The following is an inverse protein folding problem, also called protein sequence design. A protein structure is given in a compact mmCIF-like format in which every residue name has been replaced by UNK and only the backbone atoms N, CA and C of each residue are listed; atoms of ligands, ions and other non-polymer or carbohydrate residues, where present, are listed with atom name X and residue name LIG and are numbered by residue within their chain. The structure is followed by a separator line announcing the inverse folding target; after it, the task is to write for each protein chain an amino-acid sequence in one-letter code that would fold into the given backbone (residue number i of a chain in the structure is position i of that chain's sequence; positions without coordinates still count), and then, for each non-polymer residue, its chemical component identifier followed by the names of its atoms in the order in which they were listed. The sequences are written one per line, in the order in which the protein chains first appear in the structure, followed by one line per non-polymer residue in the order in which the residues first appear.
data_IF_416332939143
#
_entry.id   IF_416332939143
#
_cell.length_a   1.000
_cell.length_b   1.000
_cell.length_c   1.000
_cell.angle_alpha   90.00
_cell.angle_beta   90.00
_cell.angle_gamma   90.00
#
_symmetry.space_group_name_H-M   'P 1'
#
loop_
_entity.id
_entity.type
_entity.pdbx_description
1 polymer ?
#
# COMPACT_ATOMS: atom_id res chain seq x y z
N UNK A 1 -21.63 4.05 4.39
CA UNK A 1 -21.73 5.15 5.72
C UNK A 1 -22.63 5.97 5.76
N UNK A 2 -23.78 6.38 5.50
CA UNK A 2 -24.74 7.36 5.23
C UNK A 2 -25.87 6.93 5.67
N UNK A 3 -26.17 5.57 4.83
CA UNK A 3 -27.72 4.46 4.97
C UNK A 3 -27.22 4.09 6.40
N UNK A 4 -25.90 3.53 7.20
CA UNK A 4 -25.64 2.88 7.81
C UNK A 4 -25.46 3.62 9.24
N UNK A 5 -25.06 4.81 9.25
CA UNK A 5 -24.91 5.35 10.40
C UNK A 5 -23.39 5.12 10.78
N UNK A 6 -22.72 4.76 9.36
CA UNK A 6 -20.93 4.10 9.74
C UNK A 6 -20.10 5.89 9.60
N UNK A 7 -18.95 5.78 10.45
CA UNK A 7 -17.86 6.68 10.58
C UNK A 7 -17.00 6.21 9.49
N UNK A 8 -16.36 7.22 8.56
CA UNK A 8 -15.73 6.81 7.49
C UNK A 8 -14.07 7.00 8.29
N UNK A 9 -12.91 6.32 8.03
CA UNK A 9 -11.67 6.48 8.71
C UNK A 9 -10.79 6.07 6.94
N UNK A 10 -10.83 7.40 6.46
CA UNK A 10 -9.33 7.46 5.20
C UNK A 10 -8.18 7.40 5.75
N UNK A 11 -7.38 6.25 5.44
CA UNK A 11 -6.05 6.50 5.76
C UNK A 11 -5.63 6.69 4.48
N UNK A 12 -5.16 8.02 4.04
CA UNK A 12 -4.79 8.72 2.50
C UNK A 12 -3.27 8.55 2.63
N UNK A 13 -2.48 7.98 3.56
CA UNK A 13 -1.53 7.82 3.28
C UNK A 13 -0.34 7.61 2.17
N UNK A 14 -1.02 7.09 0.88
CA UNK A 14 -0.68 6.94 -0.41
C UNK A 14 -1.03 7.84 -1.36
N UNK A 15 -1.74 8.74 -0.96
CA UNK A 15 -2.03 9.74 -1.80
C UNK A 15 -0.94 10.18 -3.31
N UNK A 16 0.54 10.21 -3.08
CA UNK A 16 1.00 10.72 -3.82
C UNK A 16 2.13 9.45 -4.37
N UNK A 17 1.68 8.44 -4.08
CA UNK A 17 2.06 6.97 -4.97
C UNK A 17 0.95 6.61 -5.95
N UNK A 18 0.43 6.94 -6.77
CA UNK A 18 -0.52 6.83 -7.86
C UNK A 18 0.03 6.54 -8.94
N UNK A 19 0.38 5.80 -10.07
CA UNK A 19 1.13 5.67 -10.87
C UNK A 19 0.09 6.20 -12.25
N UNK A 20 -1.10 5.69 -12.38
CA UNK A 20 -1.68 5.57 -13.29
C UNK A 20 -2.87 7.06 -13.51
N UNK A 21 -2.68 7.30 -14.58
CA UNK A 21 -3.47 8.87 -14.91
C UNK A 21 -5.28 8.84 -14.69
N UNK A 22 -5.29 7.37 -15.19
CA UNK A 22 -7.11 7.45 -15.37
C UNK A 22 -7.40 7.08 -14.39
N UNK A 23 -6.56 6.80 -13.25
CA UNK A 23 -7.39 6.79 -11.44
C UNK A 23 -6.45 8.08 -10.23
N UNK A 24 -6.52 8.93 -11.06
CA UNK A 24 -6.25 10.18 -10.27
C UNK A 24 -6.41 9.83 -8.82
N UNK A 25 -5.73 10.45 -7.51
CA UNK A 25 -6.13 10.37 -6.30
C UNK A 25 -7.22 11.17 -5.92
N UNK A 26 -8.65 10.94 -5.59
CA UNK A 26 -9.38 11.87 -4.95
C UNK A 26 -9.93 11.77 -3.47
N UNK A 27 -8.99 12.95 -2.72
CA UNK A 27 -9.58 12.48 -0.91
C UNK A 27 -10.93 12.61 -0.79
N UNK A 28 -11.42 11.57 -0.41
CA UNK A 28 -12.89 11.40 0.66
C UNK A 28 -13.48 12.59 1.34
N UNK A 29 -12.24 13.42 1.37
CA UNK A 29 -12.75 15.03 2.07
C UNK A 29 -13.46 15.95 0.72
N UNK A 30 -12.87 15.13 -0.16
CA UNK A 30 -12.99 16.36 -1.36
C UNK A 30 -14.55 15.70 -1.96
N UNK A 31 -14.53 14.60 -1.78
CA UNK A 31 -16.03 13.57 -2.37
C UNK A 31 -16.90 14.16 -1.50
N UNK A 32 -16.48 14.33 -0.35
CA UNK A 32 -17.77 15.08 0.88
C UNK A 32 -17.81 16.12 0.60
N UNK A 33 -16.71 17.40 0.19
CA UNK A 33 -17.40 18.45 -0.12
C UNK A 33 -17.73 18.95 -1.35
N UNK A 34 -18.00 18.23 -1.89
CA UNK A 34 -18.34 18.11 -3.60
C UNK A 34 -19.59 17.70 -4.16
N UNK A 35 -20.31 16.61 -3.00
CA UNK A 35 -21.59 16.22 -2.45
C UNK A 35 -22.26 17.58 -2.08
N UNK A 36 -21.83 18.71 -1.30
CA UNK A 36 -22.21 19.67 -0.76
C UNK A 36 -22.85 20.63 -1.57
N UNK A 37 -22.22 20.88 -2.56
CA UNK A 37 -22.40 21.37 -4.10
C UNK A 37 -23.35 20.81 -5.10
N UNK A 38 -23.61 19.62 -5.03
CA UNK A 38 -24.70 18.63 -5.84
C UNK A 38 -26.10 19.91 -5.56
N UNK A 39 -27.12 19.67 -6.63
CA UNK A 39 -28.55 20.13 -6.86
C UNK A 39 -29.29 19.32 -6.09
N UNK A 40 -28.95 17.28 -5.68
CA UNK A 40 -29.38 16.48 -5.17
C UNK A 40 -29.47 17.36 -3.53
N UNK A 41 -30.69 16.87 -3.01
CA UNK A 41 -30.94 17.51 -1.97
C UNK A 41 -30.51 15.93 -0.88
N UNK A 42 -30.41 14.84 -1.51
CA UNK A 42 -29.52 13.53 -0.16
C UNK A 42 -28.29 13.78 -1.06
N UNK A 43 -27.79 14.48 -1.56
CA UNK A 43 -26.06 13.96 -1.47
C UNK A 43 -25.55 15.30 -0.65
N UNK A 44 -26.69 16.78 -0.94
CA UNK A 44 -26.19 17.94 0.10
C UNK A 44 -26.14 17.20 1.25
N UNK A 45 -27.11 16.81 1.84
CA UNK A 45 -27.67 15.88 3.43
C UNK A 45 -26.11 15.02 3.67
N UNK A 46 -25.92 14.02 2.68
CA UNK A 46 -25.05 13.30 3.17
C UNK A 46 -23.68 13.94 3.34
N UNK A 47 -23.35 14.92 2.92
CA UNK A 47 -21.97 15.86 3.26
C UNK A 47 -21.86 16.53 4.18
N UNK A 48 -23.35 16.93 4.54
CA UNK A 48 -23.40 17.81 6.34
C UNK A 48 -23.31 16.37 7.34
N UNK A 49 -23.91 15.08 7.30
CA UNK A 49 -24.27 14.12 8.30
C UNK A 49 -22.59 12.94 8.80
N UNK A 50 -22.30 12.94 6.91
CA UNK A 50 -21.37 11.83 7.19
C UNK A 50 -20.25 11.86 8.00
N UNK A 51 -20.12 11.43 9.30
CA UNK A 51 -18.36 11.52 9.80
C UNK A 51 -17.30 10.95 9.12
N UNK A 52 -16.51 11.64 8.90
CA UNK A 52 -15.27 11.38 8.46
C UNK A 52 -14.02 11.89 8.70
N UNK A 53 -13.46 10.69 9.16
CA UNK A 53 -11.39 11.32 9.72
C UNK A 53 -10.83 10.91 8.93
N UNK A 54 -10.39 12.01 8.11
CA UNK A 54 -9.17 11.89 7.11
C UNK A 54 -7.81 11.83 7.90
N UNK A 55 -6.68 10.79 7.46
CA UNK A 55 -5.22 10.37 8.07
C UNK A 55 -4.20 10.56 6.80
N UNK A 56 -3.41 11.15 7.44
CA UNK A 56 -2.05 11.30 6.69
C UNK A 56 -0.69 11.12 7.43
N UNK A 57 0.09 10.71 7.50
CA UNK A 57 1.63 10.85 8.07
C UNK A 57 2.61 10.79 6.78
N UNK A 58 3.89 11.13 7.18
CA UNK A 58 4.89 11.19 6.38
C UNK A 58 6.10 9.94 6.45
N UNK A 59 4.89 8.73 6.91
CA UNK A 59 5.45 7.52 7.11
C UNK A 59 5.73 6.84 5.96
N UNK A 60 4.94 7.66 4.62
CA UNK A 60 4.65 6.79 3.40
C UNK A 60 5.22 7.81 2.70
N UNK A 61 4.53 7.93 1.49
CA UNK A 61 4.17 8.84 0.48
C UNK A 61 5.80 8.72 -0.86
N UNK A 62 6.59 9.68 -0.71
CA UNK A 62 7.56 9.93 -1.80
C UNK A 62 8.81 9.61 -0.71
N UNK A 63 8.53 10.11 0.63
CA UNK A 63 10.03 10.65 1.16
C UNK A 63 10.10 9.49 1.94
N UNK A 64 9.16 8.67 2.81
CA UNK A 64 9.18 7.81 3.43
C UNK A 64 9.92 7.90 4.63
N UNK A 65 9.33 8.94 5.42
CA UNK A 65 9.91 9.36 6.43
C UNK A 65 9.74 8.60 8.23
N UNK A 66 9.18 7.56 8.30
CA UNK A 66 8.53 6.67 9.12
C UNK A 66 9.21 6.49 10.55
N UNK A 67 10.40 6.51 10.36
CA UNK A 67 11.38 7.07 11.86
C UNK A 67 11.13 8.28 12.47
N UNK A 68 10.50 9.79 11.82
CA UNK A 68 10.46 11.17 12.61
C UNK A 68 8.93 11.10 13.12
N UNK A 69 8.55 9.78 13.33
CA UNK A 69 7.24 9.78 13.78
C UNK A 69 6.16 10.97 13.62
N UNK A 70 5.94 11.24 12.80
CA UNK A 70 4.62 12.64 12.11
C UNK A 70 3.94 12.40 11.34
N UNK A 71 2.70 13.02 11.74
CA UNK A 71 1.04 12.17 11.09
C UNK A 71 0.28 13.65 11.53
N UNK A 72 -1.23 13.25 10.88
CA UNK A 72 -2.45 14.28 10.84
C UNK A 72 -3.40 13.64 11.11
N UNK A 73 -4.54 14.11 11.87
CA UNK A 73 -6.25 14.14 10.94
C UNK A 73 -7.02 15.03 11.26
N UNK A 74 -7.78 14.96 10.32
CA UNK A 74 -8.97 15.60 10.54
C UNK A 74 -10.27 15.38 10.59
N UNK A 75 -11.01 15.89 11.32
CA UNK A 75 -11.92 15.39 11.47
C UNK A 75 -13.34 16.03 10.51
N UNK A 76 -14.31 15.51 10.33
CA UNK A 76 -15.43 16.51 9.27
C UNK A 76 -16.96 15.48 9.98
N UNK A 77 -17.71 16.74 10.26
CA UNK A 77 -19.10 16.14 10.79
C UNK A 77 -19.39 16.01 12.06
N UNK A 78 -18.11 15.77 13.16
CA UNK A 78 -18.35 15.17 14.33
C UNK A 78 -18.91 16.62 15.36
N UNK A 79 -19.68 16.17 15.93
CA UNK A 79 -20.16 16.75 17.30
C UNK A 79 -18.77 17.56 18.42
N UNK A 80 -19.28 18.76 18.64
CA UNK A 80 -18.30 19.34 19.68
C UNK A 80 -17.61 18.62 20.58
N UNK A 81 -18.66 17.56 21.11
CA UNK A 81 -18.53 17.31 22.52
C UNK A 81 -17.56 15.75 22.05
N UNK A 82 -17.16 15.17 20.96
CA UNK A 82 -16.61 13.97 20.21
C UNK A 82 -15.69 14.91 19.54
N UNK A 83 -15.24 15.97 19.53
CA UNK A 83 -14.14 16.76 18.77
C UNK A 83 -13.28 16.45 20.18
N UNK A 84 -13.51 17.25 21.26
CA UNK A 84 -13.14 17.66 22.18
C UNK A 84 -12.82 16.50 23.08
N UNK A 85 -13.28 15.42 23.36
CA UNK A 85 -12.82 14.46 23.82
C UNK A 85 -11.93 13.48 22.75
N UNK A 86 -11.99 13.53 21.33
CA UNK A 86 -10.69 13.17 20.67
C UNK A 86 -9.26 14.12 20.96
N UNK A 87 -9.37 15.52 20.76
CA UNK A 87 -8.32 16.12 21.22
C UNK A 87 -7.96 15.69 22.94
N UNK A 88 -8.71 15.48 23.74
CA UNK A 88 -8.06 14.88 24.78
C UNK A 88 -7.22 13.58 24.97
N UNK A 89 -7.91 12.65 24.32
CA UNK A 89 -7.48 11.26 24.18
C UNK A 89 -6.09 11.82 23.24
N UNK A 90 -5.84 13.01 22.07
CA UNK A 90 -4.91 12.90 21.62
C UNK A 90 -3.56 13.77 22.16
N UNK A 91 -3.74 14.78 23.03
CA UNK A 91 -3.48 15.30 24.49
C UNK A 91 -2.88 14.40 25.59
N UNK A 92 -3.07 12.87 25.57
CA UNK A 92 -2.82 12.66 26.81
C UNK A 92 -1.12 11.42 26.11
N UNK A 93 -0.67 11.72 25.11
CA UNK A 93 1.01 11.34 24.48
C UNK A 93 1.79 12.29 24.44
N UNK A 94 0.99 13.93 24.71
CA UNK A 94 1.65 14.91 24.84
C UNK A 94 1.94 15.83 23.59
N UNK A 95 3.21 16.56 23.66
CA UNK A 95 3.76 17.09 22.78
C UNK A 95 4.20 15.86 21.59
N UNK A 96 3.83 15.96 19.81
CA UNK A 96 4.55 14.96 18.50
C UNK A 96 6.25 15.38 18.31
N UNK A 97 7.16 14.46 18.29
CA UNK A 97 8.49 15.19 18.53
C UNK A 97 8.54 16.21 17.00
N UNK A 98 9.02 16.53 17.85
CA UNK A 98 9.74 18.22 16.41
C UNK A 98 9.83 17.55 15.35
N UNK A 99 11.23 16.90 15.14
CA UNK A 99 11.46 16.10 14.13
C UNK A 99 10.09 15.95 12.97
N UNK A 100 9.26 15.11 13.76
CA UNK A 100 8.12 14.82 13.18
C UNK A 100 7.20 15.83 12.53
N UNK A 101 6.89 16.89 13.81
CA UNK A 101 6.31 18.09 13.54
C UNK A 101 6.80 18.40 11.87
N UNK A 102 8.04 18.73 11.73
CA UNK A 102 8.97 19.13 10.91
C UNK A 102 8.59 18.37 9.48
N UNK A 103 8.84 17.46 9.32
CA UNK A 103 8.39 16.36 7.87
C UNK A 103 7.16 16.46 8.19
N UNK A 104 5.78 17.10 8.66
CA UNK A 104 4.55 16.90 8.48
C UNK A 104 4.50 18.29 7.78
N UNK A 105 4.72 19.58 8.42
CA UNK A 105 5.28 20.91 7.68
C UNK A 105 5.77 20.51 6.49
N UNK A 106 6.80 20.44 6.50
CA UNK A 106 7.12 19.83 4.37
C UNK A 106 6.48 19.06 3.79
N UNK A 107 5.54 17.89 4.41
CA UNK A 107 5.06 17.54 3.43
C UNK A 107 3.47 18.19 2.97
N UNK A 108 2.66 19.27 3.84
CA UNK A 108 2.06 20.44 3.50
C UNK A 108 2.46 21.64 3.52
N UNK A 109 2.96 21.75 2.92
CA UNK A 109 4.25 23.24 2.55
C UNK A 109 5.45 22.74 2.15
N UNK A 110 5.39 22.04 1.00
CA UNK A 110 6.39 21.69 0.49
C UNK A 110 6.64 23.35 -0.68
N UNK A 111 8.00 23.34 -1.11
CA UNK A 111 8.40 24.53 -1.71
C UNK A 111 8.02 25.01 -2.98
N UNK A 112 7.90 25.84 -2.58
CA UNK A 112 7.03 26.70 -4.29
C UNK A 112 7.70 27.31 -5.36
N UNK A 113 7.16 27.10 -6.63
CA UNK A 113 7.67 27.79 -7.97
C UNK A 113 8.39 29.12 -7.34
N UNK A 114 9.79 29.75 -7.74
CA UNK A 114 10.25 30.51 -7.67
C UNK A 114 10.53 30.88 -6.22
N UNK A 115 10.92 29.81 -5.06
CA UNK A 115 11.22 29.51 -4.25
C UNK A 115 13.03 29.06 -4.58
N UNK A 116 14.29 29.33 -3.51
CA UNK A 116 15.44 29.03 -4.21
C UNK A 116 15.64 27.25 -4.02
N UNK A 117 15.00 26.44 -3.20
CA UNK A 117 15.07 24.88 -3.42
C UNK A 117 13.91 24.24 -4.06
N UNK A 118 13.01 25.10 -4.76
CA UNK A 118 11.77 24.28 -5.88
C UNK A 118 12.30 23.08 -6.44
N UNK A 119 13.00 24.14 -7.39
CA UNK A 119 13.98 23.14 -8.85
C UNK A 119 14.29 21.63 -7.97
N UNK A 120 15.65 21.69 -7.14
CA UNK A 120 15.82 20.57 -6.72
C UNK A 120 14.69 19.49 -5.90
N UNK A 121 13.97 19.95 -5.31
CA UNK A 121 12.52 19.43 -4.14
C UNK A 121 11.76 18.61 -5.74
N UNK A 122 11.60 19.66 -6.90
CA UNK A 122 10.71 18.68 -8.18
C UNK A 122 11.48 17.87 -8.63
N UNK A 123 12.84 18.10 -8.66
CA UNK A 123 13.36 16.65 -9.27
C UNK A 123 13.49 15.68 -8.81
N UNK A 124 14.04 15.91 -7.52
CA UNK A 124 14.04 15.00 -6.14
C UNK A 124 12.90 13.79 -6.15
N UNK A 125 11.42 14.49 -6.12
CA UNK A 125 10.43 14.02 -6.18
C UNK A 125 10.04 12.96 -7.08
N UNK A 126 10.25 13.97 -8.08
CA UNK A 126 10.16 13.05 -9.59
C UNK A 126 10.66 12.10 -9.99
N UNK A 127 11.49 11.89 -9.76
CA UNK A 127 12.95 10.61 -10.48
C UNK A 127 12.20 10.02 -9.36
N UNK A 128 12.27 10.09 -7.65
CA UNK A 128 11.61 8.93 -6.97
C UNK A 128 10.53 8.55 -7.72
N UNK A 129 9.58 9.24 -7.91
CA UNK A 129 8.14 8.97 -8.58
C UNK A 129 8.52 7.80 -10.12
N UNK A 130 9.17 8.53 -10.73
CA UNK A 130 9.40 6.93 -11.96
C UNK A 130 10.07 6.10 -11.68
N UNK A 131 11.32 6.43 -10.66
CA UNK A 131 12.33 4.71 -10.02
C UNK A 131 10.63 4.02 -9.76
N UNK A 132 9.73 4.51 -8.84
CA UNK A 132 8.83 3.46 -8.28
C UNK A 132 8.09 2.86 -9.20
N UNK A 133 7.39 3.59 -9.83
CA UNK A 133 6.68 3.58 -10.97
C UNK A 133 7.42 2.16 -12.17
N UNK A 134 8.77 2.55 -12.79
CA UNK A 134 9.34 1.59 -13.52
C UNK A 134 9.72 0.40 -12.62
N UNK A 135 9.88 0.42 -11.45
CA UNK A 135 10.16 -0.94 -10.98
C UNK A 135 8.83 -1.79 -11.03
N UNK A 136 7.80 -1.10 -10.20
CA UNK A 136 6.57 -1.91 -10.19
C UNK A 136 6.00 -2.33 -11.59
N UNK A 137 7.02 -1.76 -12.62
CA UNK A 137 6.14 -2.32 -14.42
C UNK A 137 7.05 -3.14 -14.63
N UNK A 138 7.90 -3.42 -14.09
CA UNK A 138 9.36 -4.36 -14.38
C UNK A 138 9.11 -5.51 -13.61
N UNK A 139 8.92 -5.49 -12.18
CA UNK A 139 8.41 -6.35 -11.18
C UNK A 139 7.14 -6.94 -12.12
N UNK A 140 6.15 -6.00 -12.22
CA UNK A 140 4.60 -7.17 -13.06
C UNK A 140 5.15 -8.05 -14.14
N UNK A 141 5.71 -7.10 -15.11
CA UNK A 141 6.26 -7.69 -16.25
C UNK A 141 6.96 -8.99 -16.41
N UNK A 142 7.91 -9.10 -15.45
CA UNK A 142 9.00 -10.21 -15.34
C UNK A 142 8.46 -11.50 -14.59
N UNK A 143 7.95 -11.24 -13.52
CA UNK A 143 6.71 -12.23 -12.56
C UNK A 143 5.67 -12.69 -13.62
N UNK A 144 5.28 -11.79 -13.98
CA UNK A 144 3.46 -12.60 -15.01
C UNK A 144 4.38 -13.15 -16.45
N UNK A 145 5.66 -13.11 -16.41
CA UNK A 145 5.91 -13.82 -17.55
C UNK A 145 6.58 -15.55 -17.02
N UNK A 146 6.37 -15.40 -15.55
CA UNK A 146 6.49 -16.75 -15.10
C UNK A 146 4.90 -17.98 -15.10
N UNK A 147 5.38 -19.35 -15.04
CA UNK A 147 4.42 -19.94 -15.26
C UNK A 147 3.54 -20.02 -13.91
N UNK A 148 2.44 -20.28 -13.77
CA UNK A 148 1.61 -19.80 -13.12
C UNK A 148 1.00 -18.69 -11.93
N UNK A 149 2.27 -17.93 -12.38
CA UNK A 149 1.99 -16.29 -11.97
C UNK A 149 1.04 -14.92 -12.85
N UNK A 150 -0.03 -14.59 -12.18
CA UNK A 150 -0.24 -13.20 -12.79
C UNK A 150 -0.43 -12.65 -11.62
N UNK A 151 0.36 -10.94 -12.24
CA UNK A 151 0.64 -10.06 -11.92
C UNK A 151 0.37 -8.72 -12.42
N UNK A 152 -0.11 -7.83 -11.61
CA UNK A 152 -0.96 -7.23 -12.21
C UNK A 152 0.14 -5.65 -11.92
N UNK A 153 0.49 -4.75 -12.69
CA UNK A 153 1.37 -2.99 -12.25
C UNK A 153 0.72 -2.84 -10.79
N UNK A 154 1.43 -2.45 -9.91
CA UNK A 154 1.17 -1.51 -8.75
C UNK A 154 0.04 0.01 -9.17
N UNK A 155 -0.89 -0.45 -9.16
CA UNK A 155 -1.80 0.58 -9.58
C UNK A 155 -1.47 2.17 -8.51
N UNK A 156 -0.90 1.78 -7.68
CA UNK A 156 -0.62 3.17 -6.60
C UNK A 156 0.21 1.82 -5.38
N UNK A 157 0.57 3.07 -4.25
CA UNK A 157 1.58 2.45 -2.86
C UNK A 157 2.72 1.88 -3.21
N UNK A 158 3.22 0.77 -2.84
CA UNK A 158 4.45 0.73 -2.68
C UNK A 158 5.07 -0.80 -2.69
N UNK A 159 3.45 -1.39 -3.33
CA UNK A 159 3.83 -2.76 -3.52
C UNK A 159 3.25 -3.77 -4.80
N UNK A 160 4.06 -4.67 -5.22
CA UNK A 160 2.62 -5.86 -5.76
C UNK A 160 2.46 -7.05 -5.14
N UNK A 161 1.35 -7.44 -5.52
CA UNK A 161 0.50 -8.48 -4.78
C UNK A 161 0.05 -9.65 -5.92
N UNK A 162 1.37 -10.33 -6.43
CA UNK A 162 1.22 -11.44 -7.14
C UNK A 162 0.34 -12.61 -6.39
N UNK A 163 -0.48 -13.62 -7.99
CA UNK A 163 -1.17 -14.85 -6.87
C UNK A 163 -0.53 -15.54 -8.25
N UNK A 164 -0.26 -17.42 -7.42
CA UNK A 164 0.98 -18.11 -8.36
C UNK A 164 -0.37 -18.75 -7.80
N UNK A 165 -0.48 -19.98 -9.32
CA UNK A 165 -1.18 -21.14 -8.86
C UNK A 165 0.48 -22.11 -8.97
N UNK A 166 0.50 -23.01 -7.91
CA UNK A 166 1.36 -23.97 -6.99
C UNK A 166 0.28 -24.97 -6.94
N UNK A 167 1.23 -26.20 -7.39
CA UNK A 167 1.12 -27.73 -7.75
C UNK A 167 0.64 -28.20 -6.39
N UNK A 168 0.03 -29.97 -6.88
CA UNK A 168 -0.24 -30.60 -5.16
C UNK A 168 0.79 -30.90 -4.66
N UNK A 169 2.15 -31.04 -5.77
CA UNK A 169 3.29 -31.71 -4.85
C UNK A 169 3.86 -30.37 -3.75
N UNK A 170 3.58 -29.43 -4.43
CA UNK A 170 4.13 -28.06 -3.31
C UNK A 170 3.07 -28.21 -2.16
N UNK A 171 1.61 -28.26 -2.34
CA UNK A 171 0.77 -28.22 -1.52
C UNK A 171 1.34 -29.43 -0.22
N UNK A 172 1.33 -30.64 -1.30
CA UNK A 172 2.12 -31.75 -0.31
C UNK A 172 3.08 -31.30 0.39
N UNK A 173 4.28 -31.11 0.05
CA UNK A 173 5.25 -30.59 0.70
C UNK A 173 5.47 -29.79 1.80
N UNK A 174 4.66 -28.66 1.67
CA UNK A 174 4.25 -27.52 2.46
C UNK A 174 3.38 -28.68 3.78
N UNK A 175 2.39 -29.41 3.18
CA UNK A 175 1.59 -30.00 4.74
C UNK A 175 2.80 -30.53 5.44
N UNK A 176 3.67 -31.40 4.91
CA UNK A 176 4.54 -32.65 5.46
C UNK A 176 5.56 -31.61 6.75
N UNK A 177 5.48 -30.19 6.45
CA UNK A 177 6.13 -29.17 7.13
C UNK A 177 5.67 -28.69 8.01
N UNK A 178 4.44 -28.72 8.03
CA UNK A 178 3.49 -28.37 8.77
C UNK A 178 3.16 -26.80 8.67
N UNK A 179 3.07 -26.01 7.35
CA UNK A 179 3.26 -24.82 6.60
C UNK A 179 2.08 -24.90 5.69
N UNK A 180 1.19 -23.58 5.68
CA UNK A 180 0.85 -23.36 4.60
C UNK A 180 1.73 -23.20 2.90
N UNK A 181 1.39 -23.54 1.93
CA UNK A 181 1.75 -23.48 0.61
C UNK A 181 2.19 -22.55 0.04
N UNK A 182 1.56 -21.31 0.56
CA UNK A 182 2.16 -19.62 0.57
C UNK A 182 3.70 -19.44 1.79
N UNK A 183 3.27 -20.01 2.64
CA UNK A 183 4.46 -19.69 3.79
C UNK A 183 5.31 -20.41 3.46
N UNK A 184 5.00 -22.13 2.60
CA UNK A 184 6.39 -22.67 2.35
C UNK A 184 7.33 -21.97 1.35
N UNK A 185 6.40 -21.74 0.05
CA UNK A 185 7.06 -20.80 -1.38
C UNK A 185 7.76 -19.65 -0.84
N UNK A 186 7.42 -19.04 0.03
CA UNK A 186 7.69 -17.57 0.77
C UNK A 186 9.09 -17.93 1.59
N UNK A 187 9.32 -19.05 1.70
CA UNK A 187 10.38 -19.51 2.76
C UNK A 187 11.17 -20.13 2.29
N UNK A 188 11.18 -20.96 1.17
CA UNK A 188 12.17 -21.29 0.18
C UNK A 188 12.68 -20.51 -0.75
N UNK A 189 11.85 -19.40 -0.98
CA UNK A 189 12.40 -18.45 -2.34
C UNK A 189 13.66 -17.70 -0.83
N UNK A 190 12.94 -17.21 0.44
CA UNK A 190 13.79 -16.59 1.48
C UNK A 190 15.24 -17.70 1.48
N UNK A 191 15.25 -18.84 2.05
CA UNK A 191 16.74 -19.60 2.19
C UNK A 191 17.25 -19.81 0.78
N UNK A 192 16.84 -19.76 -0.21
CA UNK A 192 17.59 -19.97 -1.69
C UNK A 192 17.90 -18.66 -2.29
N UNK A 193 17.91 -17.69 -1.96
CA UNK A 193 17.52 -16.02 -2.63
C UNK A 193 18.09 -15.37 -1.91
N UNK A 194 17.59 -15.09 -0.43
CA UNK A 194 17.91 -14.06 0.43
C UNK A 194 16.28 -13.00 0.22
N UNK A 195 15.38 -13.14 -0.71
CA UNK A 195 14.32 -12.48 -1.13
C UNK A 195 13.31 -13.04 0.18
N UNK A 196 12.88 -11.69 0.78
CA UNK A 196 12.46 -11.95 1.36
C UNK A 196 10.98 -11.41 1.18
N UNK A 197 9.90 -11.69 1.13
CA UNK A 197 8.71 -11.99 1.17
C UNK A 197 7.23 -11.98 1.70
N UNK A 198 6.20 -11.00 1.61
CA UNK A 198 4.87 -11.46 2.66
C UNK A 198 4.01 -12.52 2.42
N UNK A 199 3.96 -13.58 2.71
CA UNK A 199 2.73 -14.92 2.05
C UNK A 199 1.22 -13.72 2.32
N UNK A 200 0.30 -14.11 1.14
CA UNK A 200 -0.85 -13.55 1.69
C UNK A 200 -1.72 -14.17 2.60
N UNK A 201 -1.02 -15.66 3.20
CA UNK A 201 -2.08 -15.83 4.48
C UNK A 201 -1.90 -14.95 5.65
N UNK A 202 -0.82 -14.04 5.37
CA UNK A 202 -0.42 -12.83 6.60
C UNK A 202 -1.77 -11.40 6.29
N UNK A 203 -2.17 -11.92 5.26
CA UNK A 203 -2.94 -10.60 5.04
C UNK A 203 -4.56 -11.33 5.27
N UNK A 204 -4.95 -12.42 5.60
CA UNK A 204 -6.08 -13.56 5.58
C UNK A 204 -6.83 -13.70 3.93
N UNK A 205 -5.52 -13.48 3.28
CA UNK A 205 -5.66 -14.39 2.12
C UNK A 205 -4.99 -15.67 2.15
N UNK A 206 -5.63 -16.73 2.22
CA UNK A 206 -5.16 -18.19 2.53
C UNK A 206 -5.20 -19.06 1.29
N UNK A 207 -4.79 -19.43 0.71
CA UNK A 207 -4.48 -20.68 0.02
C UNK A 207 -6.18 -21.08 -0.56
N UNK A 208 -6.10 -20.91 -1.60
CA UNK A 208 -7.96 -21.59 -2.67
C UNK A 208 -7.23 -22.74 -3.02
N UNK A 209 -7.62 -24.17 -2.23
CA UNK A 209 -7.00 -25.20 -2.40
C UNK A 209 -7.88 -26.05 -3.52
N UNK A 210 -7.75 -26.73 -4.73
CA UNK A 210 -8.84 -27.22 -6.18
C UNK A 210 -8.55 -28.52 -5.46
N UNK A 211 -9.75 -28.91 -6.41
CA UNK A 211 -10.27 -30.57 -6.32
C UNK A 211 -9.07 -31.58 -6.79
N UNK A 212 -7.70 -30.73 -7.74
CA UNK A 212 -6.76 -31.60 -7.71
C UNK A 212 -5.55 -31.45 -7.00
N UNK A 213 -5.92 -31.06 -6.08
CA UNK A 213 -4.95 -30.54 -4.75
C UNK A 213 -3.53 -29.39 -5.09
N UNK A 214 -4.14 -28.83 -6.04
CA UNK A 214 -3.35 -27.31 -6.38
C UNK A 214 -3.95 -26.74 -5.65
N UNK A 215 -2.94 -25.05 -5.84
CA UNK A 215 -3.52 -24.41 -5.32
C UNK A 215 -3.56 -22.36 -5.61
N UNK A 216 -4.37 -21.78 -5.67
CA UNK A 216 -4.32 -20.85 -5.66
C UNK A 216 -3.84 -19.42 -4.12
N UNK A 217 -2.83 -19.08 -4.77
CA UNK A 217 -1.95 -18.32 -3.44
C UNK A 217 -1.51 -16.92 -4.07
N UNK A 218 -1.24 -16.09 -2.78
CA UNK A 218 -0.52 -14.72 -2.86
C UNK A 218 0.52 -14.44 -2.10
N UNK A 219 1.44 -13.74 -2.59
CA UNK A 219 2.20 -12.77 -1.73
C UNK A 219 2.50 -11.63 -2.05
N UNK A 220 2.87 -10.89 -1.18
CA UNK A 220 3.32 -9.40 -1.29
C UNK A 220 4.77 -9.31 -1.11
N UNK A 221 5.30 -8.51 -2.17
CA UNK A 221 6.42 -7.98 -2.51
C UNK A 221 6.67 -6.24 -2.66
N UNK A 222 7.53 -5.68 -1.94
CA UNK A 222 7.86 -4.31 -2.33
C UNK A 222 8.78 -3.88 -3.61
N UNK A 223 8.49 -3.11 -4.38
CA UNK A 223 8.82 -2.13 -4.87
C UNK A 223 10.09 -1.00 -4.74
N UNK A 224 10.46 -0.78 -3.29
CA UNK A 224 11.26 -0.18 -2.69
C UNK A 224 13.01 -0.52 -2.60
N UNK A 225 13.13 -1.91 -3.30
CA UNK A 225 14.53 -2.10 -2.84
C UNK A 225 15.20 -1.88 -3.67
N UNK A 226 16.49 -1.35 -3.58
CA UNK A 226 17.69 -1.23 -4.77
C UNK A 226 18.02 -2.31 -5.52
N UNK A 227 18.73 -2.21 -6.48
CA UNK A 227 19.00 -3.47 -7.52
C UNK A 227 18.09 -4.20 -7.80
N UNK A 228 16.29 -4.23 -7.96
CA UNK A 228 15.87 -4.33 -8.44
C UNK A 228 15.57 -5.57 -10.06
N UNK A 229 16.32 -5.18 -10.43
CA UNK A 229 16.92 -6.04 -11.91
C UNK A 229 17.39 -7.40 -11.84
N UNK A 230 18.55 -7.30 -10.67
CA UNK A 230 19.26 -8.20 -10.32
C UNK A 230 17.99 -8.93 -8.92
N UNK A 231 17.54 -8.99 -8.12
CA UNK A 231 16.12 -9.31 -7.29
C UNK A 231 15.35 -10.34 -7.85
N UNK A 232 15.03 -9.41 -9.70
CA UNK A 232 13.69 -9.79 -10.11
C UNK A 232 14.75 -11.38 -11.18
N UNK A 233 15.78 -11.16 -11.55
CA UNK A 233 16.60 -12.47 -11.77
C UNK A 233 16.84 -13.51 -11.01
N UNK A 234 17.39 -13.27 -10.03
CA UNK A 234 17.09 -14.39 -8.77
C UNK A 234 15.63 -14.82 -8.38
N UNK A 235 15.01 -13.96 -8.54
CA UNK A 235 13.37 -14.69 -8.08
C UNK A 235 13.15 -15.73 -9.72
N UNK A 236 12.84 -14.77 -10.72
CA UNK A 236 12.96 -15.88 -11.78
C UNK A 236 13.65 -17.45 -11.36
N UNK A 237 14.88 -17.60 -11.78
CA UNK A 237 15.93 -18.48 -11.60
C UNK A 237 14.67 -19.38 -10.25
N UNK A 238 14.73 -18.91 -9.26
CA UNK A 238 14.47 -19.82 -8.10
C UNK A 238 12.73 -19.93 -8.65
N UNK A 239 11.88 -19.27 -8.89
CA UNK A 239 10.35 -20.28 -9.29
C UNK A 239 10.62 -21.10 -10.15
N UNK A 240 11.15 -20.94 -11.41
CA UNK A 240 11.53 -21.96 -12.21
C UNK A 240 11.98 -23.20 -11.53
N UNK A 241 13.03 -23.43 -11.04
CA UNK A 241 13.69 -24.53 -10.04
C UNK A 241 13.06 -24.88 -8.69
N UNK A 242 12.54 -24.35 -8.48
CA UNK A 242 10.84 -24.62 -7.44
C UNK A 242 9.78 -25.37 -8.40
N UNK A 243 9.31 -24.97 -9.58
CA UNK A 243 8.17 -25.48 -10.31
C UNK A 243 8.46 -26.92 -10.60
N UNK A 244 10.05 -27.09 -10.84
CA UNK A 244 10.75 -28.05 -11.39
C UNK A 244 10.98 -29.54 -9.96
N UNK A 245 10.71 -29.06 -9.10
CA UNK A 245 11.16 -29.60 -7.75
C UNK A 245 9.65 -29.79 -6.96
N UNK A 246 8.93 -29.13 -7.40
CA UNK A 246 7.49 -29.55 -7.22
C UNK A 246 6.10 -29.23 -8.50
N UNK A 247 6.46 -30.01 -9.56
CA UNK A 247 5.90 -30.65 -10.51
C UNK A 247 4.31 -30.25 -10.63
#
# INVERSE_FOLDING_TARGET
AYNEGLVIFADEVYQANVYQNERPFISFRKVLLDLGKSSDPRKRDMSQIVELVSLHSISKGMTGECGRRGGFFVLNNFDKDVDAEVLKIASLNLCPPAQGQIGVDLLVRPPREGEPSYDLWKKEVSSIFHTLKDRSELIAKRLGELPGMKVEPAKGAMYVFPRMHLSKSASDAARKVGKKVDEFYCLELLEETGICVIPGSGFSFYPEYLEDGSSYSFFRTTILAKGTDEMVERFVKFHMHFMERFP
#
